data_IF_165141606974
#
_entry.id   IF_165141606974
#
_cell.length_a   1.000
_cell.length_b   1.000
_cell.length_c   1.000
_cell.angle_alpha   90.00
_cell.angle_beta   90.00
_cell.angle_gamma   90.00
#
_symmetry.space_group_name_H-M   'P 1'
#
loop_
_entity.id
_entity.type
_entity.pdbx_description
1 polymer ?
#
# COMPACT_ATOMS: atom_id res chain seq x y z
N UNK A 1 0.32 -20.81 -39.83
CA UNK A 1 1.68 -19.70 -40.40
C UNK A 1 1.21 -18.75 -38.77
N UNK A 2 1.26 -19.19 -37.86
CA UNK A 2 1.30 -18.86 -36.40
C UNK A 2 1.46 -19.44 -35.32
N UNK A 3 2.76 -20.55 -35.41
CA UNK A 3 3.03 -21.06 -34.34
C UNK A 3 4.53 -21.13 -34.41
N UNK A 4 4.89 -20.79 -35.23
CA UNK A 4 6.71 -20.93 -35.68
C UNK A 4 7.34 -19.24 -34.65
N UNK A 5 6.51 -18.24 -35.18
CA UNK A 5 7.94 -16.74 -34.23
C UNK A 5 6.67 -17.18 -32.60
N UNK A 6 5.56 -17.64 -32.66
CA UNK A 6 5.12 -17.96 -31.04
C UNK A 6 6.17 -18.23 -29.63
N UNK A 7 7.23 -18.98 -30.31
CA UNK A 7 7.46 -19.78 -29.55
C UNK A 7 8.93 -19.06 -28.87
N UNK A 8 9.49 -18.22 -29.45
CA UNK A 8 10.38 -17.39 -29.10
C UNK A 8 10.66 -16.13 -28.57
N UNK A 9 9.28 -15.98 -28.42
CA UNK A 9 8.81 -14.59 -27.39
C UNK A 9 8.12 -14.71 -26.24
N UNK A 10 7.71 -15.95 -26.10
CA UNK A 10 6.93 -16.58 -25.19
C UNK A 10 7.66 -16.41 -23.69
N UNK A 11 9.43 -16.61 -23.80
CA UNK A 11 9.98 -16.32 -22.14
C UNK A 11 9.57 -15.11 -21.92
N UNK A 12 10.02 -14.09 -23.03
CA UNK A 12 9.99 -12.94 -22.59
C UNK A 12 8.42 -12.26 -22.43
N UNK A 13 7.33 -12.74 -22.76
CA UNK A 13 5.91 -12.34 -22.43
C UNK A 13 5.76 -13.29 -21.08
N UNK A 14 6.08 -14.36 -20.89
CA UNK A 14 6.22 -15.02 -19.51
C UNK A 14 6.71 -13.91 -18.18
N UNK A 15 8.28 -13.31 -18.59
CA UNK A 15 9.20 -12.46 -17.82
C UNK A 15 8.27 -11.36 -17.35
N UNK A 16 7.79 -10.54 -18.44
CA UNK A 16 7.19 -9.80 -18.08
C UNK A 16 5.71 -10.07 -17.35
N UNK A 17 4.97 -10.95 -17.38
CA UNK A 17 4.23 -11.69 -16.24
C UNK A 17 4.33 -11.71 -14.80
N UNK A 18 5.73 -12.35 -14.82
CA UNK A 18 5.90 -12.39 -13.64
C UNK A 18 6.51 -11.48 -12.61
N UNK A 19 7.19 -10.15 -13.70
CA UNK A 19 7.52 -9.08 -12.82
C UNK A 19 6.10 -7.82 -12.67
N UNK A 20 5.06 -8.30 -13.35
CA UNK A 20 3.55 -7.74 -13.22
C UNK A 20 3.30 -7.91 -11.78
N UNK A 21 3.48 -9.88 -11.66
CA UNK A 21 2.70 -10.49 -10.71
C UNK A 21 3.65 -9.88 -8.91
N UNK A 22 4.77 -9.96 -9.66
CA UNK A 22 5.68 -9.47 -7.93
C UNK A 22 5.80 -8.27 -7.63
N UNK A 23 5.25 -6.58 -8.43
CA UNK A 23 5.04 -5.75 -8.16
C UNK A 23 3.90 -5.42 -7.62
N UNK A 24 2.71 -6.34 -8.23
CA UNK A 24 1.44 -5.75 -7.82
C UNK A 24 1.64 -6.83 -5.97
N UNK A 25 2.15 -7.99 -5.72
CA UNK A 25 1.96 -8.70 -4.51
C UNK A 25 3.00 -7.77 -3.56
N UNK A 26 4.01 -7.14 -3.86
CA UNK A 26 4.83 -5.96 -3.33
C UNK A 26 3.48 -5.04 -2.55
N UNK A 27 3.01 -3.79 -3.96
CA UNK A 27 2.09 -2.96 -3.37
C UNK A 27 1.07 -3.74 -2.24
N UNK A 28 0.60 -4.93 -2.44
CA UNK A 28 -0.79 -5.37 -1.47
C UNK A 28 0.52 -5.89 -0.31
N UNK A 29 1.56 -5.90 -0.32
CA UNK A 29 2.60 -6.24 1.20
C UNK A 29 2.66 -5.16 1.58
N UNK A 30 2.97 -3.93 0.84
CA UNK A 30 2.99 -2.52 1.38
C UNK A 30 1.76 -2.04 2.08
N UNK A 31 0.81 -2.51 1.59
CA UNK A 31 -0.62 -1.99 1.87
C UNK A 31 -0.79 -2.26 3.31
N UNK A 32 -0.59 -3.99 3.19
CA UNK A 32 -0.91 -4.27 4.82
C UNK A 32 0.18 -3.98 5.34
N UNK A 33 1.03 -4.02 5.24
CA UNK A 33 2.16 -3.34 6.04
C UNK A 33 1.64 -1.70 6.88
N UNK A 34 0.96 -1.07 5.94
CA UNK A 34 1.14 0.44 6.38
C UNK A 34 -0.35 0.58 7.61
N UNK A 35 -1.46 -0.42 7.52
CA UNK A 35 -3.01 -0.94 8.25
C UNK A 35 -1.82 -1.49 9.59
N UNK A 36 -0.22 -2.62 9.22
CA UNK A 36 0.10 -2.78 11.09
C UNK A 36 0.70 -1.84 11.33
N UNK A 37 1.56 -1.03 10.92
CA UNK A 37 1.94 0.47 11.42
C UNK A 37 1.19 1.40 12.12
N UNK A 38 0.12 1.45 11.62
CA UNK A 38 -1.20 2.12 11.89
C UNK A 38 -2.01 1.46 12.99
N UNK A 39 -1.68 0.71 13.10
CA UNK A 39 -2.32 -0.82 14.34
C UNK A 39 -1.40 -0.92 15.51
N UNK A 40 0.04 -0.99 14.93
CA UNK A 40 0.85 -0.61 15.91
C UNK A 40 1.45 0.89 16.69
N UNK A 41 0.87 1.64 15.69
CA UNK A 41 1.14 3.22 16.48
C UNK A 41 -0.02 3.33 17.57
N UNK A 42 0.27 3.50 18.96
CA UNK A 42 -0.74 3.92 19.80
C UNK A 42 -1.10 5.50 19.53
N UNK A 43 -2.40 5.39 18.62
CA UNK A 43 -3.13 6.80 18.95
C UNK A 43 -3.94 6.98 20.50
N UNK A 44 -3.35 8.57 20.73
CA UNK A 44 -3.94 8.76 21.96
C UNK A 44 -5.68 8.39 22.29
N UNK A 45 -6.31 8.41 20.85
CA UNK A 45 -7.82 8.42 20.87
C UNK A 45 -7.92 6.77 20.21
N UNK A 46 -8.84 5.81 20.51
CA UNK A 46 -9.02 4.74 20.03
C UNK A 46 -10.12 5.13 18.98
N UNK A 47 -10.92 5.94 18.91
CA UNK A 47 -11.57 6.58 17.51
C UNK A 47 -10.76 6.40 16.52
N UNK A 48 -9.80 7.47 16.83
CA UNK A 48 -8.49 7.73 15.44
C UNK A 48 -7.87 7.15 14.81
N UNK A 49 -7.61 5.71 15.76
CA UNK A 49 -6.80 4.71 15.25
C UNK A 49 -8.31 3.56 14.18
N UNK A 50 -8.93 3.86 14.21
CA UNK A 50 -10.76 3.27 13.62
C UNK A 50 -10.48 3.84 12.53
N UNK A 51 -10.76 5.17 12.64
CA UNK A 51 -10.79 5.99 11.29
C UNK A 51 -9.48 6.09 10.39
N UNK A 52 -8.26 6.10 10.96
CA UNK A 52 -7.26 5.89 10.41
C UNK A 52 -7.46 4.52 9.39
N UNK A 53 -7.31 3.54 10.21
CA UNK A 53 -7.46 1.98 9.55
C UNK A 53 -8.47 1.81 8.52
N UNK A 54 -10.10 3.11 8.58
CA UNK A 54 -10.96 2.37 7.60
C UNK A 54 -10.87 3.81 6.43
N UNK A 55 -9.71 4.76 6.42
CA UNK A 55 -9.27 5.49 5.41
C UNK A 55 -8.21 4.82 4.87
N UNK A 56 -7.60 4.01 5.71
CA UNK A 56 -6.21 2.73 4.97
C UNK A 56 -6.88 1.99 3.62
N UNK A 57 -7.97 1.59 4.20
CA UNK A 57 -8.64 0.07 4.15
C UNK A 57 -9.90 0.42 2.74
N UNK A 58 -10.53 1.84 2.90
CA UNK A 58 -11.18 2.69 2.30
C UNK A 58 -10.81 2.88 0.63
N UNK A 59 -9.61 3.76 0.82
CA UNK A 59 -8.30 4.19 -0.31
C UNK A 59 -7.40 3.54 -0.64
N UNK A 60 -7.04 2.35 -0.26
CA UNK A 60 -5.82 1.82 -0.82
C UNK A 60 -4.37 2.22 -0.22
N UNK A 61 -4.24 2.39 -1.22
CA UNK A 61 -2.54 3.10 -1.64
C UNK A 61 -2.34 4.50 -1.71
N UNK A 62 -3.91 5.56 -2.03
CA UNK A 62 -4.10 6.61 -1.42
C UNK A 62 -4.37 7.22 -0.07
N UNK A 63 -4.94 6.12 0.59
CA UNK A 63 -5.35 5.84 2.24
C UNK A 63 -3.72 6.22 2.65
N UNK A 64 -3.26 5.18 2.49
CA UNK A 64 -1.44 5.32 2.86
C UNK A 64 -0.98 6.61 2.48
N UNK A 65 -0.43 6.56 1.44
CA UNK A 65 -0.01 8.06 1.18
C UNK A 65 -0.62 9.92 1.83
N UNK A 66 -1.53 9.62 1.94
CA UNK A 66 -2.06 10.61 2.66
C UNK A 66 -2.55 10.25 4.35
N UNK A 67 -1.97 9.22 4.56
CA UNK A 67 -1.90 8.79 6.19
C UNK A 67 -0.44 9.71 6.47
N UNK A 68 0.61 9.21 5.67
CA UNK A 68 1.93 9.89 5.44
C UNK A 68 2.12 11.33 5.33
N UNK A 69 1.02 11.92 4.86
CA UNK A 69 1.31 13.23 4.51
C UNK A 69 0.55 14.20 5.67
N UNK A 70 -0.64 13.46 6.28
CA UNK A 70 -1.56 14.00 7.45
C UNK A 70 -0.74 14.09 8.60
N UNK A 71 -0.25 12.61 9.01
CA UNK A 71 0.39 12.48 10.06
C UNK A 71 1.59 13.15 10.80
N UNK A 72 2.38 13.27 9.25
CA UNK A 72 4.45 13.43 9.03
C UNK A 72 3.95 15.19 8.84
N UNK A 73 3.41 15.42 8.26
CA UNK A 73 3.85 16.65 7.26
C UNK A 73 2.93 17.86 8.00
N UNK A 74 1.49 17.21 8.28
CA UNK A 74 0.13 18.38 8.95
C UNK A 74 0.40 18.53 10.20
N UNK A 75 0.88 17.36 10.74
CA UNK A 75 0.80 17.20 12.43
C UNK A 75 2.03 17.13 13.18
N UNK A 76 3.23 18.03 13.14
CA UNK A 76 4.63 17.96 13.57
C UNK A 76 4.36 17.95 15.39
N UNK A 77 3.11 18.27 16.03
CA UNK A 77 3.42 18.76 17.27
C UNK A 77 1.38 18.62 18.19
N UNK A 78 0.52 17.94 17.15
CA UNK A 78 -0.62 17.90 17.31
C UNK A 78 -1.71 16.82 17.81
N UNK A 79 -0.70 15.65 18.43
CA UNK A 79 -1.42 15.00 19.66
C UNK A 79 -1.51 15.86 20.91
N UNK A 80 -1.79 16.72 21.11
CA UNK A 80 -1.89 18.03 22.14
C UNK A 80 -1.39 17.15 23.36
N UNK A 81 -0.36 17.45 24.24
CA UNK A 81 -0.69 17.85 25.10
C UNK A 81 -2.05 18.23 26.22
N UNK A 82 -2.73 17.09 27.08
CA UNK A 82 -2.93 17.42 28.05
C UNK A 82 -3.12 16.04 28.61
#
# INVERSE_FOLDING_TARGET
>A
MNSFFGWWFWPFAAAGIIIAIIIGVLLLAFWIWMIIDCAKRNFKNDMEKIIWILVIVLLGWIGALIYYIVIRAINPKGISKK
#
